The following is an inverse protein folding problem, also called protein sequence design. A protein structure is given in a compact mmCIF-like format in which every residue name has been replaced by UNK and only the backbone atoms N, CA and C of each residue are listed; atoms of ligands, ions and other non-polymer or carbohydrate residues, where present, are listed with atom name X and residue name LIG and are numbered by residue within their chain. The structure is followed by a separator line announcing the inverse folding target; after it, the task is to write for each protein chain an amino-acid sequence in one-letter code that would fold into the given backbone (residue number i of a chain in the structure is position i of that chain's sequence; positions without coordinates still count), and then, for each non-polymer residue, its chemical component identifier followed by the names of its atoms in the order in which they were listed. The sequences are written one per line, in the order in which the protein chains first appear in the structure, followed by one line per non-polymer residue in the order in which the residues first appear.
data_IF_155763966154
#
_entry.id   IF_155763966154
#
_cell.length_a   1.000
_cell.length_b   1.000
_cell.length_c   1.000
_cell.angle_alpha   90.00
_cell.angle_beta   90.00
_cell.angle_gamma   90.00
#
_symmetry.space_group_name_H-M   'P 1'
#
loop_
_entity.id
_entity.type
_entity.pdbx_description
1 polymer ?
#
# COMPACT_ATOMS: atom_id res chain seq x y z
N UNK A 1 -9.63 -2.60 -21.67
CA UNK A 1 -8.89 -1.50 -20.69
C UNK A 1 -8.19 -2.37 -19.90
N UNK A 2 -6.94 -2.03 -19.85
CA UNK A 2 -6.22 -2.64 -18.27
C UNK A 2 -6.74 -1.90 -17.07
N UNK A 3 -7.00 -3.34 -16.08
CA UNK A 3 -7.95 -2.69 -15.30
C UNK A 3 -6.66 -2.08 -14.00
N UNK A 4 -6.89 -0.72 -13.33
CA UNK A 4 -5.82 -0.50 -12.33
C UNK A 4 -4.90 -1.76 -11.58
N UNK A 5 -3.31 -1.81 -11.52
CA UNK A 5 -3.07 -2.80 -10.81
C UNK A 5 -3.68 -3.33 -9.63
N UNK A 6 -4.15 -4.54 -8.87
CA UNK A 6 -4.54 -4.48 -7.73
C UNK A 6 -3.45 -3.64 -6.41
N UNK A 7 -1.94 -3.81 -6.26
CA UNK A 7 -0.92 -2.57 -5.70
C UNK A 7 -1.31 -1.61 -5.84
N UNK A 8 -2.00 -0.98 -6.59
CA UNK A 8 -2.18 0.94 -6.96
C UNK A 8 -3.71 1.07 -6.19
N UNK A 9 -4.14 -0.18 -6.00
CA UNK A 9 -6.07 0.22 -5.53
C UNK A 9 -5.94 0.43 -4.12
N UNK A 10 -7.27 0.97 -3.47
CA UNK A 10 -7.06 0.79 -2.44
C UNK A 10 -7.61 -0.40 -1.73
N UNK A 11 -6.97 -0.63 -0.71
CA UNK A 11 -7.72 -1.81 0.11
C UNK A 11 -8.50 -1.75 1.36
N UNK A 12 -9.52 -2.71 0.88
CA UNK A 12 -10.53 -1.94 2.07
C UNK A 12 -10.93 -3.22 2.77
N UNK A 13 -10.81 -3.85 3.90
CA UNK A 13 -11.22 -4.87 4.51
C UNK A 13 -12.45 -4.33 5.41
N UNK A 14 -13.29 -5.53 5.33
CA UNK A 14 -14.48 -5.71 6.04
C UNK A 14 -14.57 -6.45 7.34
N UNK A 15 -15.05 -6.08 8.36
CA UNK A 15 -14.54 -6.78 9.87
C UNK A 15 -15.92 -6.65 10.60
N UNK A 16 -15.86 -7.41 11.23
CA UNK A 16 -17.32 -7.62 12.44
C UNK A 16 -17.98 -8.87 12.40
N UNK A 17 -18.95 -9.32 13.24
CA UNK A 17 -19.62 -10.66 13.26
C UNK A 17 -20.07 -11.33 12.46
N UNK A 18 -20.39 -12.67 12.40
CA UNK A 18 -21.12 -13.08 11.64
C UNK A 18 -23.21 -12.26 11.49
N UNK A 19 -23.83 -12.10 10.33
CA UNK A 19 -24.62 -11.24 9.96
C UNK A 19 -24.73 -9.80 10.79
N UNK A 20 -23.75 -9.02 10.62
CA UNK A 20 -23.14 -7.79 11.27
C UNK A 20 -24.29 -7.12 10.12
N UNK A 21 -23.86 -7.40 9.17
CA UNK A 21 -24.28 -6.32 7.98
C UNK A 21 -23.44 -6.34 6.87
N UNK A 22 -22.19 -6.51 7.17
CA UNK A 22 -21.46 -6.56 6.47
C UNK A 22 -21.62 -6.82 4.71
N UNK A 23 -22.04 -7.44 4.35
CA UNK A 23 -22.95 -7.55 3.21
C UNK A 23 -23.70 -6.97 2.37
N UNK A 24 -24.61 -6.94 3.31
CA UNK A 24 -25.54 -5.52 2.81
C UNK A 24 -24.85 -4.00 2.93
N UNK A 25 -24.11 -3.43 3.91
CA UNK A 25 -23.08 -2.47 3.72
C UNK A 25 -22.25 -2.32 1.87
N UNK A 26 -21.47 -3.69 1.91
CA UNK A 26 -20.64 -3.76 0.89
C UNK A 26 -21.66 -3.12 -0.57
N UNK A 27 -22.79 -3.71 -0.58
CA UNK A 27 -23.97 -3.88 -1.41
C UNK A 27 -24.30 -2.44 -1.66
N UNK A 28 -24.77 -2.10 -0.74
CA UNK A 28 -25.14 -0.22 -0.48
C UNK A 28 -23.70 0.54 -1.09
N UNK A 29 -22.91 0.24 -0.66
CA UNK A 29 -21.23 1.35 -1.02
C UNK A 29 -21.01 1.13 -2.24
N UNK A 30 -21.19 -0.04 -3.18
CA UNK A 30 -21.38 -0.32 -4.39
C UNK A 30 -21.96 -0.03 -5.66
N UNK A 31 -23.40 0.07 -4.66
CA UNK A 31 -24.66 0.25 -6.16
C UNK A 31 -24.84 -1.07 -6.25
N UNK A 32 -24.59 -2.09 -6.09
CA UNK A 32 -24.51 -3.35 -6.76
C UNK A 32 -24.81 -4.66 -5.66
N UNK A 33 -24.87 -5.53 -6.20
CA UNK A 33 -25.21 -6.63 -5.80
C UNK A 33 -23.83 -7.44 -5.97
N UNK A 34 -23.07 -7.50 -4.72
CA UNK A 34 -21.72 -7.99 -5.07
C UNK A 34 -21.81 -9.22 -4.05
N UNK A 35 -22.14 -10.42 -5.41
CA UNK A 35 -21.76 -11.75 -4.27
C UNK A 35 -19.96 -11.56 -4.39
N UNK A 36 -19.80 -11.76 -3.04
CA UNK A 36 -18.57 -11.86 -2.28
C UNK A 36 -18.34 -13.73 -2.21
N UNK A 37 -18.69 -14.89 -3.50
CA UNK A 37 -18.74 -16.17 -3.01
C UNK A 37 -17.12 -16.22 -3.76
N UNK A 38 -17.00 -17.43 -2.94
CA UNK A 38 -15.78 -17.98 -3.38
C UNK A 38 -16.10 -18.76 -5.04
N UNK A 39 -15.28 -18.78 -6.07
CA UNK A 39 -15.58 -19.61 -6.91
C UNK A 39 -15.89 -20.78 -7.07
N UNK A 40 -14.93 -21.69 -5.79
CA UNK A 40 -14.85 -22.78 -5.34
C UNK A 40 -16.12 -23.15 -3.76
N UNK A 41 -16.87 -23.74 -4.20
CA UNK A 41 -17.75 -24.78 -3.31
C UNK A 41 -17.11 -25.46 -2.55
N UNK A 42 -17.41 -24.91 -1.08
CA UNK A 42 -16.61 -25.99 -0.19
C UNK A 42 -15.39 -25.55 0.34
N UNK A 43 -14.86 -24.38 0.28
CA UNK A 43 -13.64 -23.90 1.31
C UNK A 43 -13.62 -22.47 0.79
N UNK A 44 -14.69 -22.26 2.40
CA UNK A 44 -14.90 -20.95 3.27
C UNK A 44 -14.06 -20.53 4.14
N UNK A 45 -12.81 -20.67 3.94
CA UNK A 45 -11.64 -20.39 4.80
C UNK A 45 -10.80 -19.27 4.44
N UNK A 46 -11.06 -18.84 3.20
CA UNK A 46 -10.40 -17.84 2.38
C UNK A 46 -11.33 -16.57 2.12
N UNK A 47 -10.20 -15.11 2.68
CA UNK A 47 -10.93 -13.88 2.59
C UNK A 47 -11.19 -13.79 1.11
N UNK A 48 -12.29 -13.11 0.64
CA UNK A 48 -13.01 -13.06 -0.15
C UNK A 48 -12.70 -11.59 -0.66
N UNK A 49 -11.16 -11.49 -2.59
CA UNK A 49 -11.38 -10.10 -2.35
C UNK A 49 -11.75 -9.98 -3.48
N UNK A 50 -12.33 -8.83 -4.26
CA UNK A 50 -12.71 -8.17 -5.52
C UNK A 50 -12.44 -6.98 -5.87
N UNK A 51 -12.20 -6.71 -6.99
CA UNK A 51 -11.69 -5.49 -7.40
C UNK A 51 -12.27 -4.78 -8.43
N UNK A 52 -13.00 -3.29 -8.04
CA UNK A 52 -14.01 -2.74 -8.65
C UNK A 52 -13.25 -1.06 -8.65
N UNK A 53 -14.33 -0.31 -9.07
CA UNK A 53 -14.16 0.75 -9.01
C UNK A 53 -15.75 1.82 -8.13
N UNK A 54 -15.33 2.56 -7.07
CA UNK A 54 -16.81 2.97 -6.23
C UNK A 54 -16.20 4.65 -6.44
N UNK A 55 -17.13 5.23 -6.66
CA UNK A 55 -16.69 6.54 -6.69
C UNK A 55 -17.36 7.06 -5.41
N UNK A 56 -17.03 8.16 -5.10
CA UNK A 56 -15.51 8.91 -5.16
C UNK A 56 -14.46 8.74 -4.97
N UNK A 57 -14.68 6.78 -4.32
CA UNK A 57 -13.20 6.67 -3.87
C UNK A 57 -12.17 6.02 -4.98
N UNK A 58 -12.93 5.94 -6.01
CA UNK A 58 -11.62 5.17 -7.23
C UNK A 58 -11.60 3.85 -7.21
N UNK A 59 -10.36 3.17 -7.36
CA UNK A 59 -10.30 1.91 -8.16
C UNK A 59 -9.95 1.14 -6.53
N UNK A 60 -10.88 0.15 -6.11
CA UNK A 60 -10.16 -0.39 -4.71
C UNK A 60 -10.35 -1.95 -4.91
N UNK A 61 -9.86 -2.22 -3.48
CA UNK A 61 -9.85 -3.48 -3.70
C UNK A 61 -10.51 -4.32 -2.34
N UNK A 62 -11.76 -4.50 -2.37
CA UNK A 62 -12.71 -5.12 -1.37
C UNK A 62 -12.69 -6.50 -0.76
N UNK A 63 -11.99 -6.44 0.32
CA UNK A 63 -11.86 -7.80 0.80
C UNK A 63 -13.07 -7.95 2.48
N UNK A 64 -13.52 -8.96 2.41
CA UNK A 64 -14.51 -9.54 3.19
C UNK A 64 -13.88 -10.73 3.80
N UNK A 65 -14.07 -10.36 5.40
CA UNK A 65 -13.44 -11.24 6.06
C UNK A 65 -14.27 -12.09 7.07
N UNK A 66 -14.33 -13.39 6.52
CA UNK A 66 -15.43 -14.01 7.28
C UNK A 66 -15.70 -13.83 9.17
N UNK A 67 -16.74 -14.04 9.34
CA UNK A 67 -17.20 -13.74 10.52
C UNK A 67 -16.28 -14.15 11.31
N UNK A 68 -16.25 -13.35 12.82
CA UNK A 68 -15.01 -13.18 13.91
C UNK A 68 -14.98 -14.55 14.69
N UNK A 69 -16.15 -14.66 14.92
CA UNK A 69 -16.77 -15.04 16.14
C UNK A 69 -17.24 -17.17 15.73
N UNK A 70 -16.05 -17.50 14.96
CA UNK A 70 -15.68 -18.79 14.48
C UNK A 70 -15.11 -19.66 15.50
N UNK A 71 -15.37 -20.02 16.55
CA UNK A 71 -14.97 -20.92 17.59
C UNK A 71 -14.41 -22.27 17.01
N UNK A 72 -14.27 -22.69 15.72
CA UNK A 72 -14.18 -24.38 15.09
C UNK A 72 -12.49 -24.16 14.92
N UNK A 73 -11.91 -25.54 15.06
CA UNK A 73 -10.60 -25.54 14.43
C UNK A 73 -10.16 -25.02 13.31
N UNK A 74 -11.23 -24.77 12.28
CA UNK A 74 -11.33 -23.73 10.83
C UNK A 74 -11.20 -22.73 11.70
N UNK A 75 -11.79 -21.76 12.94
CA UNK A 75 -11.83 -20.41 12.76
C UNK A 75 -10.10 -20.27 13.39
N UNK A 76 -9.30 -20.74 13.79
CA UNK A 76 -7.84 -20.45 13.73
C UNK A 76 -7.34 -20.86 12.54
N UNK A 77 -7.63 -21.38 11.65
CA UNK A 77 -7.28 -20.69 10.31
C UNK A 77 -8.00 -19.60 9.61
N UNK A 78 -8.67 -19.45 9.76
CA UNK A 78 -9.84 -17.98 9.45
C UNK A 78 -8.75 -17.10 10.45
N UNK A 79 -8.10 -17.53 11.59
CA UNK A 79 -7.68 -15.95 12.42
C UNK A 79 -6.28 -15.89 11.32
N UNK A 80 -5.16 -16.51 11.37
CA UNK A 80 -3.99 -16.57 10.48
C UNK A 80 -4.37 -15.91 9.39
N UNK A 81 -5.22 -16.17 8.42
CA UNK A 81 -5.75 -15.41 7.06
C UNK A 81 -5.87 -14.30 6.90
N UNK A 82 -6.90 -14.32 7.96
CA UNK A 82 -7.21 -12.44 8.81
C UNK A 82 -5.90 -11.59 9.14
N UNK A 83 -5.30 -12.13 9.91
CA UNK A 83 -4.46 -11.53 10.07
C UNK A 83 -3.46 -11.11 9.04
N UNK A 84 -3.61 -12.16 7.65
CA UNK A 84 -2.92 -11.79 6.70
C UNK A 84 -3.15 -10.48 5.75
N UNK A 85 -4.73 -10.54 5.74
CA UNK A 85 -5.54 -9.27 4.97
C UNK A 85 -4.88 -7.66 6.10
N UNK A 86 -4.83 -7.91 7.39
CA UNK A 86 -4.11 -6.49 8.14
C UNK A 86 -3.11 -6.60 7.63
N UNK A 87 -2.23 -7.03 6.48
CA UNK A 87 -0.94 -6.38 6.05
C UNK A 87 -0.92 -5.15 5.37
N UNK A 88 -2.21 -6.08 4.22
CA UNK A 88 -2.57 -5.62 3.23
C UNK A 88 -3.36 -4.59 3.07
N UNK A 89 -4.34 -4.12 4.01
CA UNK A 89 -5.53 -3.46 3.90
C UNK A 89 -5.00 -1.68 4.17
N UNK A 90 -5.51 -0.91 3.49
CA UNK A 90 -5.02 0.58 3.87
C UNK A 90 -6.05 1.33 4.82
N UNK A 91 -7.33 0.43 5.12
CA UNK A 91 -8.45 0.74 5.31
C UNK A 91 -9.28 -0.44 5.96
N UNK A 92 -9.59 -0.49 7.45
CA UNK A 92 -10.70 -1.09 8.14
C UNK A 92 -12.23 -0.77 7.82
N UNK A 93 -12.72 -1.54 7.53
CA UNK A 93 -14.71 -0.82 8.12
C UNK A 93 -14.54 -2.10 8.80
N UNK A 94 -14.91 -1.23 10.08
CA UNK A 94 -15.93 -2.58 11.06
C UNK A 94 -17.11 -2.48 11.68
N UNK A 95 -18.05 -3.59 11.39
CA UNK A 95 -19.68 -3.49 11.49
C UNK A 95 -19.92 -3.97 12.68
N UNK A 96 -20.74 -3.31 13.28
CA UNK A 96 -21.38 -3.37 14.78
C UNK A 96 -22.92 -3.35 14.56
N UNK A 97 -23.83 -3.59 15.32
CA UNK A 97 -25.12 -3.86 15.62
C UNK A 97 -25.90 -2.84 16.64
N UNK A 98 -26.39 -2.23 16.28
CA UNK A 98 -27.19 -1.47 16.93
C UNK A 98 -27.82 -2.57 18.82
N UNK A 99 -28.69 -3.71 17.68
CA UNK A 99 -28.88 -4.34 19.16
C UNK A 99 -28.17 -5.14 19.71
N UNK A 100 -26.78 -5.51 20.01
CA UNK A 100 -25.69 -6.12 20.53
C UNK A 100 -24.70 -5.63 21.06
N UNK A 101 -24.82 -6.24 21.74
CA UNK A 101 -23.17 -5.22 22.99
C UNK A 101 -22.30 -6.33 21.97
N UNK A 102 -21.27 -4.40 21.87
CA UNK A 102 -19.57 -5.51 21.69
C UNK A 102 -19.28 -6.26 22.63
N UNK A 103 -18.32 -7.48 21.87
CA UNK A 103 -17.90 -8.44 22.44
C UNK A 103 -16.57 -8.33 22.42
N UNK A 104 -15.75 -9.16 23.36
CA UNK A 104 -14.74 -9.29 23.95
C UNK A 104 -13.56 -9.33 22.14
N UNK A 105 -14.41 -10.22 21.73
CA UNK A 105 -13.71 -10.67 20.39
C UNK A 105 -13.61 -9.43 19.65
N UNK A 106 -15.23 -8.49 19.24
CA UNK A 106 -14.74 -7.23 18.60
C UNK A 106 -13.63 -6.60 19.27
N UNK A 107 -13.41 -6.10 20.54
CA UNK A 107 -12.47 -5.00 21.21
C UNK A 107 -10.97 -5.61 20.64
N UNK A 108 -10.78 -7.21 20.99
CA UNK A 108 -9.72 -7.45 20.36
C UNK A 108 -9.10 -7.22 18.94
N UNK A 109 -10.14 -7.51 17.81
CA UNK A 109 -9.94 -7.09 16.84
C UNK A 109 -9.99 -5.63 16.08
N UNK A 110 -10.57 -4.54 17.03
CA UNK A 110 -10.37 -3.15 16.66
C UNK A 110 -8.71 -3.07 17.52
N UNK A 111 -8.33 -3.56 18.68
CA UNK A 111 -7.40 -3.67 19.04
C UNK A 111 -5.86 -3.79 17.99
N UNK A 112 -6.41 -4.87 17.33
CA UNK A 112 -5.01 -5.50 16.19
C UNK A 112 -5.06 -4.53 15.33
N UNK A 113 -6.09 -3.99 14.83
CA UNK A 113 -6.28 -2.83 13.48
C UNK A 113 -5.39 -1.57 14.16
N UNK A 114 -5.89 -1.45 15.32
CA UNK A 114 -5.16 -0.23 15.94
C UNK A 114 -3.20 -0.33 16.08
N UNK A 115 -3.20 -1.50 16.36
CA UNK A 115 -1.82 -1.92 16.76
C UNK A 115 -1.14 -1.41 15.23
N UNK A 116 -1.72 -2.58 14.61
CA UNK A 116 -1.07 -2.51 13.20
C UNK A 116 -1.16 -0.91 12.32
N UNK A 117 -1.96 -0.03 12.92
CA UNK A 117 -1.88 1.50 12.37
C UNK A 117 -2.96 1.38 11.28
N UNK A 118 -3.79 0.96 11.15
CA UNK A 118 -4.70 0.59 10.30
C UNK A 118 -6.02 1.58 10.31
N UNK A 119 -6.45 2.58 9.98
CA UNK A 119 -7.50 2.97 9.69
C UNK A 119 -8.63 2.76 10.20
N UNK A 120 -9.74 3.07 11.05
CA UNK A 120 -10.54 2.01 11.23
C UNK A 120 -12.14 3.30 11.27
N UNK A 121 -12.58 3.08 9.95
CA UNK A 121 -13.84 2.94 9.97
C UNK A 121 -15.31 2.08 10.53
N UNK A 122 -15.53 2.83 11.93
CA UNK A 122 -16.53 2.10 12.69
C UNK A 122 -18.10 1.99 12.35
N UNK A 123 -18.82 1.64 11.58
CA UNK A 123 -19.78 1.49 11.15
C UNK A 123 -21.17 0.74 12.16
N UNK A 124 -21.89 1.51 12.55
CA UNK A 124 -23.24 1.10 13.48
C UNK A 124 -24.16 0.32 12.43
N UNK A 125 -24.26 -1.00 12.39
CA UNK A 125 -25.81 -1.06 11.55
C UNK A 125 -27.26 -0.82 12.47
N UNK A 126 -28.03 0.27 11.94
CA UNK A 126 -29.52 0.14 12.28
C UNK A 126 -30.10 -0.01 12.14
N UNK A 127 -30.26 -1.71 12.63
CA UNK A 127 -31.75 -2.41 12.69
C UNK A 127 -32.64 -2.48 12.97
N UNK A 128 -33.91 -1.60 12.58
CA UNK A 128 -35.26 -1.43 13.06
C UNK A 128 -35.77 -2.38 14.24
N UNK A 129 -35.07 -1.85 15.26
CA UNK A 129 -35.58 -2.45 16.54
C UNK A 129 -36.98 -1.48 16.93
N UNK A 130 -37.78 -1.90 17.31
CA UNK A 130 -39.01 -1.98 17.85
C UNK A 130 -39.07 -1.87 19.49
N UNK A 131 -37.82 -2.50 19.86
CA UNK A 131 -36.70 -2.65 21.17
C UNK A 131 -35.77 -1.87 21.44
N UNK A 132 -35.58 -0.77 20.86
CA UNK A 132 -34.51 -0.15 21.50
C UNK A 132 -35.55 1.06 22.39
N UNK A 133 -35.47 0.79 23.84
CA UNK A 133 -36.57 1.64 24.81
C UNK A 133 -35.97 3.22 25.06
N UNK A 134 -35.93 3.91 23.53
CA UNK A 134 -35.77 5.67 23.84
C UNK A 134 -35.47 6.57 25.17
N UNK A 135 -36.17 5.81 26.25
CA UNK A 135 -36.22 6.28 27.36
C UNK A 135 -35.59 6.51 28.70
N UNK A 136 -34.08 5.34 28.07
CA UNK A 136 -33.20 4.82 29.05
C UNK A 136 -31.66 6.05 28.73
N UNK A 137 -32.04 6.77 27.64
CA UNK A 137 -30.31 7.73 27.21
C UNK A 137 -31.33 8.54 27.21
N UNK A 138 -32.47 9.34 27.60
CA UNK A 138 -33.01 10.72 28.08
C UNK A 138 -32.35 12.34 29.08
N UNK A 139 -31.92 10.96 30.10
CA UNK A 139 -31.41 11.68 31.43
C UNK A 139 -29.74 12.35 31.52
N UNK A 140 -28.82 11.46 30.88
CA UNK A 140 -27.85 11.74 30.31
C UNK A 140 -27.53 13.18 29.22
N UNK A 141 -28.37 12.99 28.39
CA UNK A 141 -28.25 13.94 27.05
C UNK A 141 -27.94 15.69 27.47
N UNK A 142 -28.65 16.29 28.79
CA UNK A 142 -28.78 17.68 29.11
C UNK A 142 -27.84 17.75 29.63
N UNK A 143 -26.64 17.48 30.50
CA UNK A 143 -25.20 17.65 30.68
C UNK A 143 -24.33 17.50 30.03
N UNK A 144 -24.68 16.69 28.61
CA UNK A 144 -23.62 17.05 27.30
C UNK A 144 -23.69 18.13 26.10
N UNK A 145 -25.20 18.50 26.20
CA UNK A 145 -25.25 19.29 25.06
C UNK A 145 -24.53 21.18 26.04
N UNK A 146 -24.04 21.44 26.60
CA UNK A 146 -23.36 22.59 26.61
C UNK A 146 -21.63 22.52 26.84
N UNK A 147 -21.29 21.05 26.12
CA UNK A 147 -19.73 21.10 25.60
C UNK A 147 -19.55 20.94 24.42
N UNK A 148 -21.05 21.18 23.54
CA UNK A 148 -20.84 20.33 21.91
C UNK A 148 -21.33 21.88 20.91
N UNK A 149 -20.10 22.31 20.69
CA UNK A 149 -20.06 23.29 19.08
C UNK A 149 -20.64 22.62 18.04
N UNK A 150 -21.80 23.14 18.14
CA UNK A 150 -22.80 22.68 16.93
C UNK A 150 -22.09 23.21 15.54
N UNK A 151 -22.05 21.98 14.78
CA UNK A 151 -21.50 22.81 13.35
C UNK A 151 -22.35 23.63 12.62
N UNK A 152 -22.85 24.46 11.96
CA UNK A 152 -23.48 25.55 11.78
C UNK A 152 -23.27 25.25 10.30
N UNK A 153 -23.20 24.40 9.25
CA UNK A 153 -22.78 24.82 8.10
C UNK A 153 -22.94 23.84 7.34
N UNK A 154 -23.11 24.03 6.04
CA UNK A 154 -23.28 23.23 4.65
C UNK A 154 -22.12 22.25 4.78
N UNK A 155 -22.42 20.98 4.10
CA UNK A 155 -20.96 19.56 4.11
C UNK A 155 -19.62 20.09 3.50
N UNK A 156 -19.57 20.71 3.09
CA UNK A 156 -18.29 21.51 2.21
C UNK A 156 -17.71 22.57 3.23
N UNK A 157 -18.42 22.79 4.53
CA UNK A 157 -18.10 23.67 5.48
C UNK A 157 -17.05 22.62 6.88
N UNK A 158 -17.79 21.36 6.85
CA UNK A 158 -16.90 20.15 7.75
C UNK A 158 -15.94 19.64 6.48
N UNK A 159 -15.86 19.30 5.94
CA UNK A 159 -14.54 18.74 4.82
C UNK A 159 -13.55 19.87 4.93
N UNK A 160 -13.92 21.03 4.88
CA UNK A 160 -12.80 22.42 4.97
C UNK A 160 -12.15 22.47 6.46
N UNK A 161 -13.49 22.15 7.75
CA UNK A 161 -12.97 22.31 8.74
C UNK A 161 -12.23 21.19 9.49
N UNK A 162 -12.36 19.59 8.62
CA UNK A 162 -11.08 18.98 8.73
C UNK A 162 -9.78 18.91 8.05
N UNK A 163 -9.86 19.50 6.94
CA UNK A 163 -8.93 19.85 6.55
C UNK A 163 -8.19 21.38 7.00
N UNK A 164 -8.70 22.02 7.93
CA UNK A 164 -8.22 22.92 9.18
C UNK A 164 -7.46 22.16 10.29
N UNK A 165 -8.29 21.54 10.84
CA UNK A 165 -7.57 20.54 11.85
C UNK A 165 -6.29 19.58 11.76
N UNK A 166 -6.30 19.41 10.48
CA UNK A 166 -5.34 18.38 10.32
C UNK A 166 -3.51 19.23 10.18
N UNK A 167 -4.08 20.85 9.19
CA UNK A 167 -3.39 21.64 8.66
C UNK A 167 -2.34 22.88 9.90
N UNK A 168 -3.19 22.25 11.29
CA UNK A 168 -2.62 22.80 12.51
C UNK A 168 -2.23 21.55 13.53
N UNK A 169 -1.70 20.52 13.56
CA UNK A 169 -1.76 19.56 14.23
C UNK A 169 0.18 19.51 13.82
N UNK A 170 0.97 19.89 15.13
CA UNK A 170 2.32 20.00 14.95
C UNK A 170 2.82 18.76 15.13
N UNK A 171 4.11 18.14 14.24
CA UNK A 171 4.34 16.84 14.13
C UNK A 171 4.90 16.02 15.70
N UNK A 172 3.87 14.76 15.20
CA UNK A 172 4.20 13.66 16.51
C UNK A 172 2.96 13.50 17.08
N UNK A 173 2.40 12.18 16.33
CA UNK A 173 1.49 11.11 17.30
C UNK A 173 0.16 10.85 17.61
N UNK A 174 -0.91 12.30 17.62
CA UNK A 174 -2.09 11.68 17.45
C UNK A 174 -3.18 12.21 16.46
N UNK A 175 -3.59 11.52 15.03
CA UNK A 175 -4.13 12.12 13.82
C UNK A 175 -5.44 11.49 14.95
N UNK A 176 -6.11 11.76 15.09
CA UNK A 176 -7.28 11.02 15.69
C UNK A 176 -8.34 12.35 15.57
N UNK A 177 -8.61 12.91 14.34
CA UNK A 177 -9.82 13.93 14.13
C UNK A 177 -10.99 12.52 14.01
N UNK A 178 -11.99 12.40 15.24
CA UNK A 178 -13.33 12.08 15.41
C UNK A 178 -14.28 12.60 14.61
N UNK A 179 -14.92 12.26 13.44
CA UNK A 179 -16.50 12.74 13.28
C UNK A 179 -17.52 11.41 13.95
N UNK A 180 -18.08 11.99 14.28
CA UNK A 180 -18.87 11.19 15.33
C UNK A 180 -20.50 11.33 14.38
N UNK A 181 -21.23 9.63 14.08
CA UNK A 181 -22.30 10.22 13.38
C UNK A 181 -23.06 9.16 13.93
N UNK A 182 -24.00 9.13 14.66
CA UNK A 182 -24.77 8.32 15.50
C UNK A 182 -24.42 8.40 16.96
N UNK A 183 -24.92 9.46 17.65
CA UNK A 183 -25.13 9.66 19.15
C UNK A 183 -25.27 8.87 20.06
N UNK A 184 -25.93 8.03 20.00
CA UNK A 184 -26.66 7.07 20.98
C UNK A 184 -25.87 5.62 21.38
N UNK A 185 -25.23 5.29 20.67
CA UNK A 185 -24.62 3.59 20.79
C UNK A 185 -23.42 4.03 21.59
N UNK A 186 -22.59 5.06 21.00
CA UNK A 186 -21.36 5.16 20.92
C UNK A 186 -21.25 5.73 22.87
N UNK A 187 -22.07 6.70 22.89
CA UNK A 187 -22.00 7.16 24.54
C UNK A 187 -22.51 6.24 25.76
N UNK A 188 -22.57 4.72 25.08
CA UNK A 188 -22.78 3.64 25.91
C UNK A 188 -21.43 3.17 26.05
N UNK A 189 -20.83 3.16 25.05
CA UNK A 189 -19.66 1.92 25.13
C UNK A 189 -18.33 2.71 25.07
N UNK A 190 -18.23 3.41 26.01
CA UNK A 190 -16.52 4.12 26.44
C UNK A 190 -14.77 4.11 25.81
N UNK A 191 -15.16 2.80 25.37
CA UNK A 191 -14.23 2.20 24.90
C UNK A 191 -13.81 2.39 23.17
N UNK A 192 -14.86 2.08 22.26
CA UNK A 192 -15.20 2.33 21.19
C UNK A 192 -14.46 3.21 20.42
N UNK A 193 -14.51 4.62 21.20
CA UNK A 193 -14.10 5.60 20.45
C UNK A 193 -12.67 6.01 20.73
N UNK A 194 -11.98 5.15 21.25
CA UNK A 194 -10.55 4.93 21.48
C UNK A 194 -9.92 4.43 20.72
N UNK A 195 -10.66 3.47 19.63
CA UNK A 195 -10.06 2.71 18.56
C UNK A 195 -10.42 2.60 17.42
N UNK A 196 -11.42 3.72 17.16
CA UNK A 196 -12.12 4.24 15.89
C UNK A 196 -11.35 5.41 15.70
N UNK A 197 -11.18 5.27 14.46
CA UNK A 197 -10.80 6.68 13.41
C UNK A 197 -12.14 7.64 13.31
N UNK A 198 -13.08 6.74 12.89
CA UNK A 198 -14.30 7.21 12.06
C UNK A 198 -15.00 6.75 12.64
N UNK A 199 -16.43 7.00 12.66
CA UNK A 199 -17.77 6.29 13.73
C UNK A 199 -18.74 6.93 12.77
N UNK A 200 -19.59 5.99 12.01
CA UNK A 200 -20.87 5.91 11.25
C UNK A 200 -21.56 5.23 11.77
N UNK A 201 -22.81 5.43 11.85
CA UNK A 201 -24.07 5.16 12.01
C UNK A 201 -25.28 5.09 10.81
N UNK A 202 -25.86 3.83 10.28
CA UNK A 202 -26.85 4.09 9.26
C UNK A 202 -27.61 2.70 9.09
N UNK A 203 -29.07 2.79 8.74
CA UNK A 203 -29.69 1.21 8.51
C UNK A 203 -29.10 1.31 7.10
N UNK A 204 -28.26 0.37 6.69
CA UNK A 204 -27.45 -0.29 5.24
C UNK A 204 -28.56 -0.83 4.35
N UNK A 205 -29.91 -0.36 4.69
CA UNK A 205 -30.85 -1.05 3.43
C UNK A 205 -31.55 0.66 3.10
N UNK A 206 -30.94 1.19 3.49
CA UNK A 206 -31.36 3.13 3.20
C UNK A 206 -30.34 3.34 2.26
N UNK A 207 -30.50 4.05 0.89
CA UNK A 207 -29.58 4.86 -0.12
C UNK A 207 -29.32 6.15 -0.02
N UNK A 208 -30.29 6.99 1.05
CA UNK A 208 -29.84 8.23 1.62
C UNK A 208 -28.63 7.94 1.86
N UNK A 209 -28.21 7.55 2.93
CA UNK A 209 -26.61 7.50 3.51
C UNK A 209 -25.63 7.64 2.86
N UNK A 210 -25.80 6.26 1.62
CA UNK A 210 -25.06 5.71 1.13
C UNK A 210 -23.43 7.24 0.82
N UNK A 211 -24.13 8.19 0.48
CA UNK A 211 -22.98 9.21 0.26
C UNK A 211 -22.12 9.37 1.15
N UNK A 212 -22.76 9.81 2.31
CA UNK A 212 -22.45 10.23 3.91
C UNK A 212 -21.29 9.33 4.03
N UNK A 213 -21.77 7.51 3.71
CA UNK A 213 -20.67 6.59 4.49
C UNK A 213 -19.39 6.67 3.25
N UNK A 214 -19.69 6.98 2.40
CA UNK A 214 -18.32 7.38 1.26
C UNK A 214 -18.00 8.28 1.33
N UNK A 215 -18.34 8.85 1.83
CA UNK A 215 -17.16 10.24 1.88
C UNK A 215 -17.00 10.48 3.36
N UNK A 216 -17.15 9.99 4.46
CA UNK A 216 -16.54 9.53 5.64
C UNK A 216 -15.34 8.23 4.89
N UNK A 217 -15.37 7.22 4.29
CA UNK A 217 -14.65 6.55 3.94
C UNK A 217 -13.16 7.33 3.09
N UNK A 218 -13.51 8.31 1.90
CA UNK A 218 -13.04 9.08 1.38
C UNK A 218 -12.07 10.06 2.47
N UNK A 219 -12.44 10.54 3.59
CA UNK A 219 -11.66 11.10 4.48
C UNK A 219 -10.71 10.66 5.26
N UNK A 220 -10.90 8.91 5.53
CA UNK A 220 -9.77 8.14 5.74
C UNK A 220 -9.07 7.40 4.83
N UNK A 221 -8.98 7.68 3.76
CA UNK A 221 -8.71 7.08 2.66
C UNK A 221 -6.61 7.70 3.06
N UNK A 222 -5.71 7.02 3.66
CA UNK A 222 -4.69 7.67 3.08
C UNK A 222 -4.14 8.61 2.13
N UNK A 223 -3.95 9.53 2.40
CA UNK A 223 -3.32 10.56 0.99
C UNK A 223 -1.93 9.73 0.28
N UNK A 224 -1.61 8.92 1.06
CA UNK A 224 -0.57 7.92 0.42
C UNK A 224 -1.16 7.08 -0.51
N UNK A 225 -2.31 6.45 -0.75
CA UNK A 225 -2.64 5.81 -1.71
C UNK A 225 -2.53 6.68 -3.16
N UNK A 226 -3.13 8.19 -3.44
CA UNK A 226 -3.37 8.93 -4.21
C UNK A 226 -2.53 10.55 -4.40
N UNK A 227 -2.33 11.25 -3.14
CA UNK A 227 -2.61 12.34 -2.89
C UNK A 227 -0.70 13.20 -2.63
N UNK A 228 -0.08 11.92 -1.98
CA UNK A 228 1.20 13.25 -1.73
C UNK A 228 3.16 12.53 -2.73
N UNK A 229 2.94 11.14 -3.09
CA UNK A 229 4.01 10.80 -3.44
C UNK A 229 3.64 9.96 -4.89
N UNK A 230 4.45 10.89 -5.93
CA UNK A 230 3.93 10.14 -7.07
C UNK A 230 5.98 9.78 -7.33
N UNK A 231 5.33 8.69 -8.61
CA UNK A 231 6.96 7.95 -8.56
C UNK A 231 7.79 8.97 -9.34
N UNK A 232 7.68 9.94 -10.32
CA UNK A 232 8.53 11.27 -10.50
C UNK A 232 8.54 12.52 -9.94
N UNK A 233 7.79 12.72 -8.92
CA UNK A 233 7.63 14.07 -8.13
C UNK A 233 8.60 14.79 -8.10
N UNK A 234 9.03 16.00 -8.37
CA UNK A 234 10.18 17.00 -8.22
C UNK A 234 11.49 16.69 -9.03
N UNK A 235 10.94 15.29 -10.29
CA UNK A 235 12.10 15.01 -10.84
C UNK A 235 11.39 15.22 -11.95
N UNK A 236 10.34 15.57 -12.84
CA UNK A 236 9.60 16.05 -13.93
C UNK A 236 8.76 17.23 -14.02
N UNK A 237 8.97 17.97 -15.14
CA UNK A 237 7.98 18.85 -15.11
C UNK A 237 7.96 19.02 -16.64
N UNK A 238 6.95 20.51 -16.54
CA UNK A 238 6.28 20.55 -18.20
C UNK A 238 7.29 20.96 -19.06
N UNK A 239 6.85 20.48 -20.41
CA UNK A 239 8.50 20.09 -21.05
C UNK A 239 9.55 19.43 -21.27
N UNK A 240 9.75 18.72 -20.27
CA UNK A 240 11.22 18.04 -20.00
C UNK A 240 10.72 16.53 -20.78
N UNK A 241 12.01 16.23 -21.69
CA UNK A 241 12.41 14.85 -21.99
C UNK A 241 12.69 13.75 -21.32
N UNK A 242 12.08 12.58 -21.48
CA UNK A 242 12.92 11.37 -20.66
C UNK A 242 12.77 10.04 -21.54
N UNK A 243 13.99 10.37 -21.37
CA UNK A 243 14.09 8.42 -22.32
C UNK A 243 14.12 7.37 -21.71
N UNK A 244 13.59 6.69 -22.16
CA UNK A 244 12.57 5.18 -21.23
C UNK A 244 13.24 3.96 -21.89
N UNK A 245 14.56 3.51 -21.15
CA UNK A 245 15.24 2.31 -21.63
C UNK A 245 14.38 0.95 -21.23
N UNK A 246 13.59 0.30 -22.60
CA UNK A 246 13.02 -0.85 -21.63
C UNK A 246 13.49 -1.57 -22.63
N UNK A 247 14.43 -2.94 -22.21
CA UNK A 247 14.98 -3.98 -22.97
C UNK A 247 13.70 -5.02 -23.33
N UNK A 248 13.53 -5.54 -24.29
CA UNK A 248 12.83 -6.79 -24.11
C UNK A 248 12.79 -7.97 -23.44
N UNK A 249 12.32 -8.40 -22.30
CA UNK A 249 11.65 -8.92 -21.64
C UNK A 249 11.20 -10.51 -22.06
N UNK A 250 11.98 -11.32 -21.63
CA UNK A 250 11.46 -12.64 -21.82
C UNK A 250 10.46 -13.00 -21.24
N UNK A 251 10.42 -12.85 -20.02
CA UNK A 251 9.33 -13.16 -18.47
C UNK A 251 8.12 -11.72 -19.01
N UNK A 252 8.35 -10.93 -19.68
CA UNK A 252 7.20 -9.91 -20.13
C UNK A 252 6.34 -10.61 -21.06
N UNK A 253 4.77 -10.48 -20.39
CA UNK A 253 4.02 -10.73 -21.94
C UNK A 253 4.15 -10.53 -23.30
N UNK A 254 4.32 -11.03 -24.30
CA UNK A 254 4.21 -10.64 -25.40
C UNK A 254 3.22 -9.57 -25.90
N UNK A 255 3.86 -8.34 -26.07
CA UNK A 255 3.08 -6.97 -26.72
C UNK A 255 2.54 -6.35 -25.35
N UNK A 256 3.27 -6.57 -24.35
CA UNK A 256 2.90 -5.47 -23.15
C UNK A 256 4.45 -4.93 -22.73
N UNK A 257 4.11 -3.80 -21.93
CA UNK A 257 5.51 -3.29 -21.00
C UNK A 257 5.21 -4.22 -19.52
N UNK A 258 6.00 -3.63 -18.77
CA UNK A 258 6.23 -4.35 -17.28
C UNK A 258 5.40 -2.91 -16.72
N UNK A 259 4.71 -2.83 -15.52
CA UNK A 259 4.13 -2.09 -14.67
C UNK A 259 4.75 -1.28 -13.92
N UNK A 260 6.18 -1.02 -13.74
CA UNK A 260 6.76 0.12 -13.65
C UNK A 260 7.37 1.15 -14.86
N UNK A 261 7.48 0.64 -15.87
CA UNK A 261 7.37 1.18 -16.89
C UNK A 261 5.72 2.41 -17.71
N UNK A 262 4.91 1.27 -17.83
CA UNK A 262 3.75 1.95 -17.63
C UNK A 262 3.42 3.30 -16.83
N UNK A 263 3.75 3.14 -15.76
CA UNK A 263 3.60 4.10 -15.14
C UNK A 263 4.49 5.30 -14.60
N UNK A 264 5.63 4.88 -15.35
CA UNK A 264 6.44 5.99 -15.44
C UNK A 264 5.67 6.85 -16.81
N UNK A 265 5.60 6.20 -18.08
CA UNK A 265 4.85 6.54 -18.87
C UNK A 265 3.95 7.84 -18.55
N UNK A 266 3.29 7.01 -17.76
CA UNK A 266 1.61 7.62 -17.45
C UNK A 266 1.69 9.07 -16.89
N UNK A 267 2.65 9.04 -15.82
CA UNK A 267 3.41 10.14 -14.65
C UNK A 267 4.03 10.86 -15.60
N UNK A 268 4.21 10.72 -16.86
CA UNK A 268 5.34 11.92 -17.76
C UNK A 268 4.56 12.38 -18.28
N UNK A 269 3.61 12.36 -19.02
CA UNK A 269 2.38 12.75 -19.60
C UNK A 269 1.33 13.71 -18.58
N UNK A 270 1.20 12.87 -17.24
CA UNK A 270 0.68 13.82 -16.34
C UNK A 270 0.94 14.84 -16.27
N UNK A 271 2.31 15.01 -16.05
CA UNK A 271 3.10 16.01 -15.42
C UNK A 271 3.65 17.10 -16.95
N UNK A 272 2.86 16.54 -18.51
CA UNK A 272 2.97 17.53 -19.42
C UNK A 272 4.45 17.31 -20.15
N UNK A 273 5.18 15.86 -19.71
CA UNK A 273 6.38 15.94 -20.46
C UNK A 273 6.25 15.08 -21.67
N UNK A 274 7.36 14.48 -22.05
CA UNK A 274 7.96 14.02 -23.44
C UNK A 274 8.00 12.96 -23.02
N UNK A 275 7.88 11.46 -22.96
CA UNK A 275 8.05 10.13 -23.02
C UNK A 275 8.67 9.66 -24.05
N UNK A 276 9.94 9.89 -24.82
CA UNK A 276 10.58 8.46 -25.48
C UNK A 276 10.82 6.72 -24.57
N UNK A 277 10.45 6.30 -25.63
CA UNK A 277 10.59 4.80 -25.63
C UNK A 277 11.87 4.29 -26.47
N UNK A 278 12.57 3.55 -25.90
CA UNK A 278 13.58 2.98 -27.16
C UNK A 278 14.35 1.34 -26.10
N UNK A 279 14.80 0.61 -26.87
CA UNK A 279 15.45 -0.60 -26.52
C UNK A 279 16.95 -0.06 -26.22
N UNK A 280 17.75 -0.54 -25.64
CA UNK A 280 18.88 -0.57 -25.42
C UNK A 280 20.29 0.16 -26.12
N UNK A 281 20.12 -0.81 -27.65
CA UNK A 281 20.99 -0.27 -28.62
C UNK A 281 20.82 1.11 -29.38
N UNK A 282 19.07 1.19 -29.10
CA UNK A 282 18.99 2.41 -30.11
C UNK A 282 19.10 3.92 -28.93
N UNK A 283 19.45 3.65 -27.95
CA UNK A 283 19.42 4.43 -27.29
C UNK A 283 20.76 5.78 -27.57
N UNK A 284 21.53 5.31 -28.29
CA UNK A 284 22.69 6.49 -28.81
C UNK A 284 21.96 7.47 -30.03
N UNK A 285 21.27 6.81 -30.83
CA UNK A 285 20.85 7.48 -31.34
C UNK A 285 19.49 8.21 -31.05
N UNK A 286 18.59 7.61 -30.38
CA UNK A 286 17.58 8.22 -29.39
C UNK A 286 18.15 9.54 -29.21
N UNK A 287 19.32 9.62 -28.16
CA UNK A 287 19.56 11.03 -27.96
C UNK A 287 20.61 12.07 -28.50
N UNK A 288 21.22 11.13 -29.82
CA UNK A 288 21.41 12.22 -30.97
C UNK A 288 20.20 13.17 -31.71
N UNK A 289 18.86 12.44 -31.59
CA UNK A 289 17.78 13.19 -32.30
C UNK A 289 17.41 13.73 -31.72
N UNK A 290 17.56 14.37 -30.49
CA UNK A 290 17.03 15.62 -29.69
C UNK A 290 18.22 16.65 -29.87
N UNK A 291 17.31 17.66 -30.08
CA UNK A 291 17.82 19.15 -30.53
C UNK A 291 18.56 19.37 -28.67
N UNK A 292 17.62 19.18 -28.28
CA UNK A 292 18.58 19.46 -26.20
C UNK A 292 18.80 18.39 -25.65
N UNK A 293 19.53 17.80 -24.63
CA UNK A 293 19.61 16.70 -24.27
C UNK A 293 18.52 16.55 -23.23
N UNK A 294 17.91 14.94 -23.03
CA UNK A 294 16.72 14.64 -21.93
C UNK A 294 17.40 15.02 -21.02
N UNK A 295 16.34 15.37 -19.97
CA UNK A 295 16.15 15.93 -18.52
C UNK A 295 16.99 14.64 -18.08
N UNK A 296 16.66 13.22 -18.29
CA UNK A 296 17.08 11.86 -17.58
C UNK A 296 17.14 10.88 -18.26
N UNK A 297 17.92 9.61 -18.07
CA UNK A 297 17.35 8.80 -18.85
C UNK A 297 16.67 7.42 -17.54
N UNK A 298 15.90 6.58 -17.76
CA UNK A 298 15.14 5.73 -16.91
C UNK A 298 15.55 4.45 -17.45
N UNK A 299 15.95 3.26 -16.72
CA UNK A 299 16.24 2.23 -17.66
C UNK A 299 15.73 0.58 -16.71
N UNK A 300 15.67 -0.41 -17.26
CA UNK A 300 15.38 -1.51 -16.77
C UNK A 300 16.96 -1.96 -15.88
N UNK A 301 16.86 -2.24 -14.74
CA UNK A 301 18.06 -2.07 -13.82
C UNK A 301 18.85 -3.88 -14.36
N UNK A 302 18.69 -4.52 -14.62
CA UNK A 302 18.90 -5.70 -15.58
C UNK A 302 19.86 -4.90 -16.65
N UNK A 303 19.16 -3.47 -17.57
CA UNK A 303 20.66 -2.89 -18.78
C UNK A 303 21.59 -2.18 -17.92
N UNK A 304 21.87 -1.77 -16.89
CA UNK A 304 22.04 -0.70 -15.94
C UNK A 304 23.61 -0.35 -16.23
N UNK A 305 24.63 -1.54 -16.37
CA UNK A 305 25.87 -1.38 -16.89
C UNK A 305 25.58 -1.48 -19.13
N UNK A 306 25.12 -1.67 -19.45
CA UNK A 306 25.19 -1.28 -21.01
C UNK A 306 24.65 -0.12 -20.87
N UNK A 307 23.50 0.67 -20.54
CA UNK A 307 22.92 1.89 -20.53
C UNK A 307 23.67 3.09 -19.70
N UNK A 308 24.95 2.76 -18.79
CA UNK A 308 25.14 3.40 -18.57
C UNK A 308 26.83 3.83 -19.41
N UNK A 309 26.91 3.15 -20.05
CA UNK A 309 28.34 3.15 -20.97
C UNK A 309 27.43 3.96 -22.05
N UNK A 310 26.67 3.61 -22.60
CA UNK A 310 26.07 4.49 -23.56
C UNK A 310 25.23 5.65 -23.49
N UNK A 311 25.22 6.17 -21.99
CA UNK A 311 24.52 7.53 -21.66
C UNK A 311 25.92 8.48 -21.52
N UNK A 312 25.84 9.67 -21.86
CA UNK A 312 26.81 10.67 -21.40
C UNK A 312 26.66 10.75 -19.88
N UNK A 313 27.90 11.29 -19.49
CA UNK A 313 28.00 11.42 -18.17
C UNK A 313 26.84 12.42 -17.48
N UNK A 314 27.11 13.75 -18.54
CA UNK A 314 26.16 14.88 -18.47
C UNK A 314 24.39 14.76 -18.01
N UNK A 315 24.34 13.49 -18.13
CA UNK A 315 22.61 13.02 -18.56
C UNK A 315 22.39 12.34 -17.25
N UNK A 316 21.52 12.22 -16.15
CA UNK A 316 21.22 12.14 -15.14
C UNK A 316 20.62 10.30 -15.87
N UNK A 317 20.85 9.34 -14.94
CA UNK A 317 21.13 7.74 -15.37
C UNK A 317 20.28 7.58 -13.77
N UNK A 318 19.04 6.83 -13.86
CA UNK A 318 18.28 5.63 -12.84
C UNK A 318 17.30 5.06 -13.50
N UNK A 319 17.46 3.68 -12.65
CA UNK A 319 16.30 2.78 -13.10
C UNK A 319 14.79 2.83 -12.48
N UNK A 320 13.74 2.01 -13.39
CA UNK A 320 12.36 1.95 -12.68
C UNK A 320 11.71 1.25 -11.46
N UNK A 321 13.31 0.52 -10.96
CA UNK A 321 13.72 -0.12 -9.74
C UNK A 321 13.80 0.86 -8.55
N UNK A 322 15.12 1.68 -8.48
CA UNK A 322 14.90 2.65 -7.61
C UNK A 322 14.03 3.78 -7.37
N UNK A 323 13.34 3.98 -8.54
CA UNK A 323 12.21 4.88 -8.58
C UNK A 323 11.25 4.20 -7.82
N UNK A 324 10.81 2.84 -7.99
CA UNK A 324 9.71 2.26 -7.02
C UNK A 324 10.26 2.27 -5.79
N UNK A 325 11.38 1.90 -5.65
CA UNK A 325 11.80 1.71 -3.99
C UNK A 325 11.91 3.47 -3.82
N UNK A 326 11.70 4.55 -3.99
CA UNK A 326 11.33 5.66 -3.82
C UNK A 326 10.10 5.98 -3.24
N UNK A 327 9.14 5.54 -4.67
CA UNK A 327 7.71 5.53 -4.64
C UNK A 327 7.17 4.65 -3.48
N UNK A 328 7.37 3.17 -3.50
CA UNK A 328 6.94 2.18 -2.09
C UNK A 328 7.76 2.34 -1.23
N UNK A 329 8.54 2.55 -0.99
CA UNK A 329 9.93 2.40 0.23
C UNK A 329 10.15 4.00 0.74
N UNK A 330 11.53 3.54 1.73
CA UNK A 330 12.19 4.39 1.74
C UNK A 330 13.45 4.16 1.34
N UNK A 331 13.95 4.97 0.37
CA UNK A 331 15.04 5.14 -0.22
C UNK A 331 16.55 5.33 0.31
N UNK A 332 16.79 5.81 1.32
CA UNK A 332 17.42 6.12 2.42
C UNK A 332 17.82 4.89 2.88
N UNK A 333 16.74 4.33 3.56
CA UNK A 333 16.85 3.10 4.31
C UNK A 333 17.73 1.97 3.51
N UNK A 334 17.06 1.42 1.90
CA UNK A 334 17.48 0.66 0.94
C UNK A 334 18.99 1.26 0.59
N UNK A 335 18.61 2.95 0.53
CA UNK A 335 20.74 3.16 0.19
C UNK A 335 21.85 2.66 1.25
N UNK A 336 21.54 2.92 2.49
CA UNK A 336 22.41 2.48 3.58
C UNK A 336 22.69 0.89 4.05
N UNK A 337 21.33 0.20 3.50
CA UNK A 337 21.57 -1.49 3.67
C UNK A 337 22.23 -1.78 2.65
N UNK A 338 22.74 -0.63 1.53
CA UNK A 338 23.62 -1.71 0.39
C UNK A 338 24.93 -1.56 1.07
N UNK A 339 25.87 -1.04 1.80
CA UNK A 339 26.76 -0.68 2.68
C UNK A 339 27.01 -2.43 3.00
N UNK A 340 26.02 -2.85 3.45
CA UNK A 340 26.08 -4.09 4.44
C UNK A 340 26.87 -5.18 3.31
N UNK A 341 26.79 -5.23 1.69
CA UNK A 341 27.08 -6.38 0.81
C UNK A 341 29.08 -6.46 1.42
N UNK A 342 29.45 -5.21 1.61
CA UNK A 342 31.43 -5.45 1.84
C UNK A 342 31.58 -6.09 3.23
N UNK A 343 30.21 -6.53 3.90
CA UNK A 343 30.78 -7.16 5.21
C UNK A 343 30.24 -8.71 5.00
N UNK A 344 29.79 -9.13 4.00
CA UNK A 344 29.17 -10.49 3.29
C UNK A 344 30.12 -11.00 3.40
N UNK A 345 30.60 -12.61 3.91
CA UNK A 345 31.79 -13.53 3.82
C UNK A 345 30.40 -14.68 3.66
N UNK A 346 32.16 -16.12 3.23
CA UNK A 346 31.10 -17.47 2.88
C UNK A 346 30.52 -17.36 4.46
N UNK A 347 29.48 -17.93 4.06
CA UNK A 347 28.48 -18.73 4.96
C UNK A 347 27.56 -17.37 5.21
N UNK A 348 27.31 -16.03 5.09
CA UNK A 348 26.22 -15.49 5.56
C UNK A 348 25.56 -15.77 4.54
N UNK A 349 24.35 -15.68 5.62
CA UNK A 349 22.92 -15.68 5.04
C UNK A 349 22.23 -14.39 4.13
N UNK A 350 21.63 -14.45 3.20
CA UNK A 350 20.97 -13.73 2.65
C UNK A 350 19.53 -14.39 2.09
N UNK A 351 18.41 -13.50 3.02
CA UNK A 351 17.51 -13.37 1.78
C UNK A 351 16.93 -12.70 0.65
N UNK A 352 16.20 -13.67 -0.03
CA UNK A 352 15.95 -12.63 -1.22
C UNK A 352 14.84 -13.03 -1.54
N UNK A 353 14.20 -11.73 -1.49
CA UNK A 353 12.58 -11.42 -1.33
C UNK A 353 11.77 -11.23 -2.14
N UNK A 354 10.83 -11.32 -3.23
CA UNK A 354 9.87 -10.86 -4.23
C UNK A 354 8.96 -11.30 -3.73
N UNK A 355 7.99 -10.07 -4.03
CA UNK A 355 6.20 -8.98 -3.49
C UNK A 355 5.64 -10.15 -4.45
N UNK A 356 5.61 -10.67 -5.71
CA UNK A 356 5.24 -11.17 -6.47
C UNK A 356 4.92 -12.78 -6.60
N UNK A 357 3.92 -13.73 -7.18
CA UNK A 357 3.91 -15.03 -7.31
C UNK A 357 4.19 -15.42 -8.86
N UNK A 358 4.74 -14.46 -9.15
CA UNK A 358 4.86 -15.27 -10.82
C UNK A 358 5.99 -16.46 -11.41
N UNK A 359 5.34 -16.69 -12.50
CA UNK A 359 6.19 -17.88 -12.77
C UNK A 359 7.56 -17.79 -12.77
N UNK A 360 8.93 -18.35 -12.05
CA UNK A 360 10.28 -18.28 -12.41
C UNK A 360 10.79 -18.83 -13.84
N UNK A 361 10.89 -17.90 -14.18
CA UNK A 361 11.78 -18.50 -15.56
C UNK A 361 13.26 -18.59 -15.69
N UNK A 362 14.28 -19.29 -16.95
CA UNK A 362 15.47 -19.38 -16.45
C UNK A 362 16.11 -18.34 -16.15
N UNK A 363 15.68 -16.95 -16.35
CA UNK A 363 16.35 -15.65 -16.76
C UNK A 363 15.70 -14.94 -15.28
N UNK A 364 15.37 -15.60 -14.57
CA UNK A 364 14.92 -14.69 -13.42
C UNK A 364 15.87 -14.34 -12.40
N UNK A 365 15.51 -12.89 -12.10
CA UNK A 365 16.49 -11.77 -11.57
C UNK A 365 16.86 -12.32 -10.38
N UNK A 366 15.91 -12.55 -8.98
CA UNK A 366 16.05 -13.23 -7.78
C UNK A 366 16.50 -14.39 -7.71
N UNK A 367 16.10 -15.03 -8.56
CA UNK A 367 17.06 -16.06 -8.25
C UNK A 367 18.32 -17.12 -8.74
N UNK A 368 18.70 -16.44 -10.01
CA UNK A 368 19.62 -16.76 -11.11
C UNK A 368 20.03 -15.54 -11.32
N UNK A 369 19.89 -14.21 -11.67
CA UNK A 369 20.71 -12.88 -12.12
C UNK A 369 21.41 -12.19 -10.93
N UNK A 370 20.94 -12.02 -9.97
CA UNK A 370 21.30 -12.04 -8.54
C UNK A 370 22.15 -12.73 -7.84
N UNK A 371 22.16 -13.64 -7.82
CA UNK A 371 23.37 -14.81 -7.42
C UNK A 371 24.33 -15.27 -8.41
N UNK A 372 24.50 -14.93 -9.47
CA UNK A 372 25.15 -14.94 -10.59
C UNK A 372 26.12 -13.57 -10.64
N UNK A 373 25.41 -12.69 -10.17
CA UNK A 373 25.89 -11.51 -10.02
C UNK A 373 27.07 -11.13 -8.54
N UNK A 374 26.53 -11.65 -7.30
CA UNK A 374 27.36 -11.67 -6.22
C UNK A 374 27.99 -12.72 -6.45
N UNK A 375 28.26 -13.97 -6.62
CA UNK A 375 29.55 -14.82 -7.17
C UNK A 375 30.32 -13.89 -8.03
N UNK A 376 30.09 -13.22 -9.25
CA UNK A 376 31.14 -12.46 -10.13
C UNK A 376 31.84 -11.42 -9.74
N UNK A 377 31.23 -11.01 -8.39
CA UNK A 377 31.68 -9.78 -7.43
C UNK A 377 32.92 -10.64 -6.33
N UNK A 378 32.49 -11.86 -6.31
CA UNK A 378 33.63 -12.55 -5.00
C UNK A 378 32.82 -13.05 -3.74
N UNK A 379 31.75 -12.96 -4.21
CA UNK A 379 30.61 -13.05 -2.77
C UNK A 379 30.79 -14.36 -3.01
N UNK A 380 31.22 -15.85 -2.68
CA UNK A 380 31.21 -17.23 -2.83
C UNK A 380 30.45 -17.47 -1.37
N UNK A 381 29.60 -18.69 -1.48
CA UNK A 381 29.34 -19.69 -0.36
C UNK A 381 28.25 -18.81 0.82
N UNK A 382 27.60 -17.90 -0.64
CA UNK A 382 26.50 -17.52 0.53
C UNK A 382 25.15 -18.70 0.84
N UNK A 383 24.47 -18.36 1.92
CA UNK A 383 23.76 -19.08 2.35
C UNK A 383 22.20 -18.60 1.52
N UNK A 384 21.42 -18.30 0.57
CA UNK A 384 20.76 -18.12 0.02
C UNK A 384 19.04 -18.55 0.17
N UNK A 385 18.38 -17.36 1.25
CA UNK A 385 17.08 -17.81 0.98
C UNK A 385 15.53 -17.22 -0.03
N UNK A 386 14.97 -17.68 -0.11
CA UNK A 386 14.19 -16.81 -0.92
C UNK A 386 12.59 -17.20 -0.77
N UNK A 387 12.38 -15.97 -0.77
CA UNK A 387 10.69 -15.89 -0.20
C UNK A 387 9.89 -15.48 -1.81
N UNK A 388 8.44 -15.56 -1.43
CA UNK A 388 7.84 -15.10 -2.72
C UNK A 388 6.25 -14.44 -2.21
N UNK A 389 5.49 -13.45 -2.92
CA UNK A 389 4.32 -12.93 -2.67
C UNK A 389 4.53 -12.29 -0.98
N UNK A 390 3.43 -12.73 -0.72
CA UNK A 390 3.23 -12.41 1.22
C UNK A 390 4.02 -13.02 2.03
N UNK A 391 5.06 -13.85 1.86
CA UNK A 391 5.39 -14.84 2.69
C UNK A 391 6.71 -13.59 3.17
N UNK A 392 6.84 -13.28 3.51
CA UNK A 392 7.51 -12.60 4.45
C UNK A 392 8.13 -12.96 5.49
N UNK A 393 9.28 -13.51 6.09
CA UNK A 393 9.17 -13.52 7.80
C UNK A 393 9.55 -12.59 8.32
N UNK A 394 8.43 -12.91 9.89
CA UNK A 394 8.29 -11.96 10.90
C UNK A 394 9.55 -11.75 11.74
N UNK A 395 11.11 -12.77 11.83
CA UNK A 395 11.98 -12.63 12.54
C UNK A 395 12.83 -13.35 11.25
N UNK A 396 13.41 -11.38 11.30
CA UNK A 396 14.56 -11.03 10.06
C UNK A 396 15.99 -11.46 10.83
N UNK A 397 15.97 -11.40 12.35
CA UNK A 397 17.55 -11.04 13.00
C UNK A 397 18.50 -12.00 12.45
N UNK A 398 18.07 -13.11 11.49
CA UNK A 398 18.99 -14.47 11.27
C UNK A 398 20.04 -14.24 9.98
N UNK A 399 19.01 -12.77 9.33
CA UNK A 399 20.32 -12.57 7.82
C UNK A 399 20.92 -11.39 7.85
N UNK A 400 22.22 -11.54 7.19
CA UNK A 400 22.72 -10.55 6.86
C UNK A 400 22.64 -9.61 6.58
N UNK A 401 22.01 -9.83 5.26
CA UNK A 401 21.41 -9.19 4.18
C UNK A 401 20.05 -9.47 4.05
N UNK A 402 19.14 -8.60 3.27
CA UNK A 402 17.59 -8.95 2.76
C UNK A 402 17.83 -7.92 1.29
N UNK A 403 17.69 -9.00 0.35
CA UNK A 403 17.61 -8.49 -1.08
C UNK A 403 16.24 -8.28 -1.35
N UNK A 404 15.42 -7.26 -1.42
CA UNK A 404 13.95 -6.95 -1.41
C UNK A 404 13.93 -6.83 -3.44
N UNK A 405 12.90 -7.20 -4.04
CA UNK A 405 12.29 -6.82 -5.36
C UNK A 405 12.18 -5.02 -5.61
N UNK A 406 11.87 -5.07 -6.78
CA UNK A 406 10.78 -3.75 -7.02
C UNK A 406 9.87 -3.30 -6.28
N UNK A 407 9.18 -4.46 -5.74
CA UNK A 407 7.81 -4.59 -5.07
C UNK A 407 6.29 -3.91 -5.79
N UNK A 408 6.78 -4.21 -7.09
CA UNK A 408 5.46 -3.31 -8.14
C UNK A 408 4.19 -3.97 -8.15
N UNK A 409 4.22 -5.06 -7.18
CA UNK A 409 3.04 -5.69 -7.22
C UNK A 409 2.64 -5.88 -6.05
N UNK A 410 3.39 -4.90 -4.74
CA UNK A 410 2.98 -5.24 -3.15
C UNK A 410 2.40 -3.68 -3.01
N UNK A 411 1.45 -3.59 -2.27
CA UNK A 411 0.81 -2.25 -1.94
C UNK A 411 2.10 -1.20 -0.89
N UNK A 412 2.11 -0.61 -1.08
CA UNK A 412 3.00 0.93 -0.36
C UNK A 412 3.34 0.60 0.88
N UNK A 413 2.17 0.36 1.77
CA UNK A 413 1.63 -0.53 3.40
C UNK A 413 3.05 -1.74 3.27
N UNK A 414 2.77 -2.75 2.29
CA UNK A 414 3.33 -3.78 3.07
C UNK A 414 5.09 -3.78 2.74
N UNK A 415 5.63 -2.90 1.74
CA UNK A 415 6.39 -2.55 1.21
C UNK A 415 7.19 -1.60 2.51
N UNK A 416 6.76 -0.94 3.27
CA UNK A 416 7.28 -0.01 4.62
C UNK A 416 7.07 -1.20 5.80
N UNK A 417 5.94 -1.92 5.76
CA UNK A 417 6.21 -2.90 6.62
C UNK A 417 7.59 -4.07 7.16
N UNK A 418 7.58 -3.93 5.99
CA UNK A 418 8.99 -5.10 5.45
C UNK A 418 10.28 -4.32 5.18
N UNK A 419 10.27 -3.07 5.46
CA UNK A 419 11.54 -2.11 5.70
C UNK A 419 11.47 -2.27 6.97
N UNK A 420 10.75 -1.30 7.61
CA UNK A 420 10.70 -0.83 9.03
C UNK A 420 10.93 -2.77 10.35
N UNK A 421 10.28 -3.37 9.69
CA UNK A 421 10.80 -5.14 10.26
C UNK A 421 12.36 -5.64 10.36
N UNK A 422 12.69 -5.02 9.33
CA UNK A 422 14.52 -5.54 8.98
C UNK A 422 15.10 -4.15 9.84
N UNK A 423 14.70 -2.65 8.75
CA UNK A 423 15.24 -2.09 10.56
C UNK A 423 15.20 -2.11 11.77
N UNK A 424 13.91 -2.42 12.49
CA UNK A 424 13.84 -2.95 14.03
C UNK A 424 14.71 -3.91 14.29
N UNK A 425 15.08 -4.76 13.64
CA UNK A 425 15.70 -5.78 13.69
C UNK A 425 17.23 -6.06 13.83
N UNK A 426 17.41 -4.67 13.25
CA UNK A 426 19.07 -4.55 12.81
C UNK A 426 19.13 -5.02 11.50
N UNK A 427 18.66 -5.71 10.41
CA UNK A 427 18.91 -6.89 9.69
C UNK A 427 19.08 -5.39 8.32
N UNK A 428 20.02 -5.63 7.41
CA UNK A 428 20.34 -4.87 6.21
C UNK A 428 19.31 -5.16 5.24
N UNK A 429 18.22 -4.05 4.78
CA UNK A 429 17.69 -4.39 3.66
C UNK A 429 18.19 -3.40 2.29
N UNK A 430 17.92 -3.90 1.06
CA UNK A 430 18.25 -3.50 0.20
C UNK A 430 17.42 -3.57 -1.08
N UNK A 431 17.18 -2.89 -2.26
CA UNK A 431 16.23 -3.73 -2.97
C UNK A 431 17.27 -3.84 -4.35
N UNK A 432 16.66 -4.54 -5.67
CA UNK A 432 17.06 -5.46 -6.28
C UNK A 432 18.16 -3.84 -7.43
N UNK A 433 17.38 -2.71 -7.42
CA UNK A 433 17.92 -1.89 -8.24
C UNK A 433 19.20 -0.83 -7.70
N UNK A 434 19.04 -0.86 -6.06
CA UNK A 434 20.27 -0.37 -6.02
C UNK A 434 21.40 -1.25 -5.35
N UNK A 435 21.14 -2.12 -5.29
CA UNK A 435 22.22 -3.51 -5.05
C UNK A 435 22.79 -3.85 -6.46
N UNK A 436 22.21 -3.64 -7.13
CA UNK A 436 22.53 -3.72 -8.68
C UNK A 436 23.41 -2.54 -9.19
N UNK A 437 22.82 -1.34 -9.29
CA UNK A 437 23.48 -0.50 -9.44
C UNK A 437 24.82 -0.53 -8.67
N UNK A 438 24.81 -0.85 -7.06
CA UNK A 438 26.13 -0.61 -6.46
C UNK A 438 27.43 -1.92 -6.87
N UNK A 439 26.59 -2.99 -7.27
CA UNK A 439 27.53 -4.25 -7.87
C UNK A 439 28.03 -3.84 -8.96
N UNK A 440 27.34 -2.83 -9.64
CA UNK A 440 28.28 -2.41 -11.59
C UNK A 440 28.61 -1.01 -11.21
N UNK A 441 28.80 -0.48 -9.63
CA UNK A 441 30.10 0.43 -9.47
C UNK A 441 28.66 2.29 -9.96
N UNK A 442 28.13 2.04 -10.44
CA UNK A 442 27.18 3.19 -10.37
C UNK A 442 26.11 3.46 -9.69
N UNK A 443 26.30 3.14 -8.40
CA UNK A 443 25.41 3.81 -7.44
C UNK A 443 25.29 5.29 -7.39
N UNK A 444 26.53 5.76 -7.33
CA UNK A 444 26.24 7.37 -7.06
C UNK A 444 25.49 7.85 -8.46
N UNK A 445 25.56 7.73 -9.30
CA UNK A 445 25.39 7.98 -10.57
C UNK A 445 23.34 7.99 -10.56
N UNK A 446 23.49 6.26 -10.37
CA UNK A 446 22.05 6.28 -10.35
C UNK A 446 21.61 6.38 -9.25
N UNK A 447 21.51 7.08 -8.22
CA UNK A 447 20.86 7.75 -7.14
C UNK A 447 21.31 9.18 -7.11
N UNK A 448 22.09 10.07 -7.96
CA UNK A 448 21.88 11.36 -8.03
C UNK A 448 21.21 12.38 -8.62
N UNK A 449 19.58 11.78 -9.13
CA UNK A 449 18.54 12.75 -9.06
C UNK A 449 17.93 12.50 -7.93
N UNK A 450 18.13 11.85 -6.68
CA UNK A 450 17.29 11.67 -5.69
C UNK A 450 18.36 12.62 -4.22
N UNK A 451 19.74 13.29 -4.40
CA UNK A 451 20.99 13.36 -3.80
C UNK A 451 19.85 14.49 -2.12
N UNK A 452 18.97 15.63 -2.95
CA UNK A 452 18.62 16.08 -1.79
C UNK A 452 17.36 16.02 -0.56
N UNK A 453 16.80 14.29 -0.97
CA UNK A 453 15.99 13.90 -0.54
C UNK A 453 17.17 12.51 -0.02
N UNK A 454 18.09 12.27 0.24
CA UNK A 454 19.02 11.59 0.89
C UNK A 454 19.86 12.20 2.06
N UNK A 455 20.46 13.63 1.71
CA UNK A 455 21.03 14.08 2.74
C UNK A 455 20.05 14.55 3.84
N UNK A 456 19.13 15.03 3.58
CA UNK A 456 17.66 15.90 4.00
C UNK A 456 17.35 14.90 5.50
#
# INVERSE_FOLDING_TARGET
MEQTPKANRIHIGFFGRCNAGKSTLINMLTDQPVSLVSDVAGTTTDPVSKAMEILPLGPVVITDTAGIDDTTELGTLRMEKTEEVLKKINLAVYVLRTDEEPTSDDMHWLGLLKQNNVPIALFINEINSTKFDKHLYKNDMDELKENIVKPKGTIKESVDNISKVTNNLDDSKDIVGKVIVGEGYIAAHTGLSDLATVIGSADFTSDAKRLELLDLLGGLTPLDVEGEQTLLQGLVEEGDTIILVCPIDSAAPKGRLILPQVQTIREILDHKGLALVCQTEELPAMIHSLKNPPKMVICDSQAFDRVDELTPDSIPLTSFSILMARFKGKLQDLVTGVKAIKNLKAGSKVLISEGCTHRRQCDDIGTVKIPNLLKKQGYTDLQLEFTSGGAFPKDVSQYDLIIHCGACMLTRREVLRRIECAVVQGTPIVNYGVLIASLHGILERAISPFVDELEG
#
